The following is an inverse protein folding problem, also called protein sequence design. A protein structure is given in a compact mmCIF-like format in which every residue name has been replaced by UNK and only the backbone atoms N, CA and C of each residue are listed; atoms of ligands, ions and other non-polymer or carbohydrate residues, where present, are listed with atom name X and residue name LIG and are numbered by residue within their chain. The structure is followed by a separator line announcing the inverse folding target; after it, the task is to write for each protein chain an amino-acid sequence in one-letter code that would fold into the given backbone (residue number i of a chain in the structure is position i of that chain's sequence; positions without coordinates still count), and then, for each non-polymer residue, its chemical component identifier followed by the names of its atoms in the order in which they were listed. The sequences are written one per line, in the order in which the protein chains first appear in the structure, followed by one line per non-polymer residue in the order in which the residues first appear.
data_IF_401678304150
#
_entry.id   IF_401678304150
#
_cell.length_a   1.000
_cell.length_b   1.000
_cell.length_c   1.000
_cell.angle_alpha   90.00
_cell.angle_beta   90.00
_cell.angle_gamma   90.00
#
_symmetry.space_group_name_H-M   'P 1'
#
loop_
_entity.id
_entity.type
_entity.pdbx_description
1 polymer ?
#
# COMPACT_ATOMS: atom_id res chain seq x y z
N UNK A 1 6.83 -4.51 33.02
CA UNK A 1 7.64 -4.03 31.13
C UNK A 1 8.72 -2.93 31.33
N UNK A 2 9.62 -3.76 30.79
CA UNK A 2 11.00 -2.86 30.21
C UNK A 2 10.54 -2.28 29.15
N UNK A 3 11.51 -1.20 28.85
CA UNK A 3 11.54 -0.48 27.66
C UNK A 3 11.79 -1.67 26.45
N UNK A 4 13.09 -2.38 26.59
CA UNK A 4 13.10 -3.79 25.79
C UNK A 4 12.23 -4.44 25.35
N UNK A 5 11.38 -5.15 26.41
CA UNK A 5 9.93 -5.62 26.20
C UNK A 5 8.64 -5.02 25.29
N UNK A 6 8.78 -3.64 25.59
CA UNK A 6 7.50 -3.34 24.94
C UNK A 6 8.29 -2.66 23.46
N UNK A 7 9.49 -2.09 23.00
CA UNK A 7 10.59 -2.33 21.91
C UNK A 7 10.56 -3.56 21.19
N UNK A 8 10.45 -5.40 21.58
CA UNK A 8 10.35 -6.49 21.13
C UNK A 8 9.24 -6.53 20.36
N UNK A 9 8.07 -6.06 21.65
CA UNK A 9 6.26 -6.12 21.16
C UNK A 9 6.14 -5.13 20.21
N UNK A 10 6.61 -4.06 19.85
CA UNK A 10 6.29 -2.94 18.93
C UNK A 10 6.88 -3.20 17.83
N UNK A 11 8.37 -3.54 17.55
CA UNK A 11 8.79 -3.81 16.60
C UNK A 11 7.76 -4.61 15.20
N UNK A 12 7.88 -5.72 15.51
CA UNK A 12 6.82 -6.64 14.55
C UNK A 12 5.38 -6.06 13.87
N UNK A 13 4.91 -5.27 14.99
CA UNK A 13 3.62 -4.18 14.52
C UNK A 13 3.88 -3.20 14.05
N UNK A 14 4.55 -2.82 13.93
CA UNK A 14 5.22 -1.92 12.39
C UNK A 14 5.29 -2.76 11.39
N UNK A 15 6.18 -3.71 11.41
CA UNK A 15 6.35 -4.66 9.96
C UNK A 15 4.60 -4.98 9.49
N UNK A 16 3.80 -5.38 10.26
CA UNK A 16 2.68 -5.64 10.16
C UNK A 16 1.91 -4.84 9.60
N UNK A 17 1.68 -3.47 10.20
CA UNK A 17 1.21 -2.05 10.02
C UNK A 17 1.39 -1.78 8.61
N UNK A 18 2.65 -1.82 8.37
CA UNK A 18 3.19 -1.41 7.05
C UNK A 18 2.65 -2.48 5.69
N UNK A 19 2.64 -3.84 5.91
CA UNK A 19 1.84 -4.37 4.87
C UNK A 19 0.57 -4.29 4.79
N UNK A 20 -0.49 -4.06 5.97
CA UNK A 20 -1.69 -3.58 5.90
C UNK A 20 -1.83 -2.42 5.28
N UNK A 21 -1.28 -1.68 5.15
CA UNK A 21 -1.10 0.04 4.33
C UNK A 21 -0.81 -0.39 2.71
N UNK A 22 -0.09 -1.18 2.76
CA UNK A 22 -0.01 -1.85 1.14
C UNK A 22 -0.76 -2.19 0.42
N UNK A 23 -1.53 -3.27 1.37
CA UNK A 23 -2.26 -3.70 0.69
C UNK A 23 -3.73 -3.04 0.79
N UNK A 24 -3.94 -2.12 1.42
CA UNK A 24 -4.84 -1.10 1.45
C UNK A 24 -4.65 -0.46 0.08
N UNK A 25 -3.14 0.31 -0.28
CA UNK A 25 -3.23 0.44 -1.89
C UNK A 25 -3.48 -0.39 -2.40
N UNK A 26 -2.91 -1.62 -2.76
CA UNK A 26 -3.13 -2.37 -3.85
C UNK A 26 -4.65 -2.62 -3.81
N UNK A 27 -5.57 -2.75 -2.84
CA UNK A 27 -6.88 -3.03 -3.15
C UNK A 27 -7.70 -1.98 -3.88
N UNK A 28 -7.16 -0.32 -3.25
CA UNK A 28 -7.64 0.74 -3.42
C UNK A 28 -7.35 1.17 -5.25
N UNK A 29 -6.12 0.76 -5.77
CA UNK A 29 -5.45 1.12 -6.72
C UNK A 29 -6.60 0.47 -7.86
N UNK A 30 -6.15 -1.53 -7.53
CA UNK A 30 -7.69 -2.17 -8.41
C UNK A 30 -9.10 -2.43 -7.64
N UNK A 31 -9.44 -1.22 -7.42
CA UNK A 31 -10.92 -1.50 -6.86
C UNK A 31 -11.38 -0.52 -8.52
N UNK A 32 -12.85 -1.34 -8.74
CA UNK A 32 -13.41 -0.65 -10.40
C UNK A 32 -13.78 0.57 -10.44
N UNK A 33 -13.52 1.50 -8.91
CA UNK A 33 -13.75 3.11 -9.20
C UNK A 33 -12.49 3.75 -9.43
N UNK A 34 -11.15 2.92 -9.04
CA UNK A 34 -9.95 3.67 -9.41
C UNK A 34 -9.12 3.07 -10.42
N UNK A 35 -9.13 1.50 -11.31
CA UNK A 35 -8.77 0.60 -11.86
C UNK A 35 -8.47 1.25 -13.35
N UNK A 36 -9.62 1.94 -13.71
CA UNK A 36 -9.98 2.33 -15.02
C UNK A 36 -8.76 3.51 -15.41
N UNK A 37 -9.58 4.76 -14.49
CA UNK A 37 -8.39 5.86 -14.67
C UNK A 37 -7.12 5.49 -14.37
N UNK A 38 -6.68 4.64 -13.35
CA UNK A 38 -4.80 4.47 -13.20
C UNK A 38 -4.47 3.62 -14.29
N UNK A 39 -5.12 2.54 -14.87
CA UNK A 39 -4.88 1.92 -15.85
C UNK A 39 -4.43 3.27 -17.24
N UNK A 40 -5.62 4.26 -17.68
CA UNK A 40 -5.86 5.04 -18.73
C UNK A 40 -4.11 5.98 -18.32
N UNK A 41 -3.61 6.63 -16.87
CA UNK A 41 -2.87 7.13 -16.77
C UNK A 41 -1.58 6.02 -16.75
N UNK A 42 -1.65 5.07 -16.93
CA UNK A 42 0.00 4.52 -17.30
C UNK A 42 0.00 4.18 -18.68
N UNK A 43 -1.23 4.74 -19.29
CA UNK A 43 -1.11 4.08 -21.05
C UNK A 43 -0.61 5.52 -21.19
N UNK A 44 -0.89 6.78 -20.81
CA UNK A 44 0.15 8.72 -21.51
C UNK A 44 1.21 8.28 -21.91
N UNK A 45 2.36 7.53 -21.57
CA UNK A 45 3.39 7.31 -22.58
C UNK A 45 3.37 6.46 -24.02
N UNK A 46 1.96 6.20 -23.97
CA UNK A 46 2.40 5.08 -24.99
C UNK A 46 1.15 5.43 -26.10
N UNK A 47 0.42 6.18 -25.71
CA UNK A 47 -0.34 7.11 -26.81
C UNK A 47 0.43 7.74 -27.82
N UNK A 48 0.15 7.77 -28.97
CA UNK A 48 1.03 8.23 -30.05
C UNK A 48 0.35 9.63 -30.56
N UNK A 49 -0.68 10.15 -29.74
CA UNK A 49 -0.72 11.74 -30.43
C UNK A 49 0.17 12.76 -29.69
#
# INVERSE_FOLDING_TARGET
MSLEEIYQLARPLWTVWIFLVFIGIVAWAFWPKNKAKLEEHGSIPLKDD
#
